data_IF_021139404771
#
_entry.id   IF_021139404771
#
_cell.length_a   1.000
_cell.length_b   1.000
_cell.length_c   1.000
_cell.angle_alpha   90.00
_cell.angle_beta   90.00
_cell.angle_gamma   90.00
#
_symmetry.space_group_name_H-M   'P 1'
#
loop_
_entity.id
_entity.type
_entity.pdbx_description
1 polymer ?
#
# COMPACT_ATOMS: atom_id res chain seq x y z
N UNK A 1 1.35 -15.50 -8.66
CA UNK A 1 2.86 -15.61 -8.45
C UNK A 1 3.03 -15.97 -6.81
N UNK A 2 3.85 -16.76 -7.45
CA UNK A 2 4.03 -17.46 -6.07
C UNK A 2 5.74 -16.92 -5.60
N UNK A 3 5.85 -16.03 -4.36
CA UNK A 3 6.92 -15.52 -4.23
C UNK A 3 8.20 -17.07 -3.15
N UNK A 4 9.32 -16.82 -3.80
CA UNK A 4 10.19 -17.60 -3.97
C UNK A 4 11.33 -17.09 -2.49
N UNK A 5 12.11 -16.05 -2.63
CA UNK A 5 13.06 -15.68 -2.00
C UNK A 5 13.21 -14.33 -1.94
N UNK A 6 13.97 -13.08 -1.02
CA UNK A 6 14.17 -12.17 -1.17
C UNK A 6 15.09 -12.15 -1.49
N UNK A 7 15.70 -11.89 -2.84
CA UNK A 7 16.97 -11.37 -3.54
C UNK A 7 18.06 -10.16 -2.61
N UNK A 8 17.41 -8.81 -2.48
CA UNK A 8 18.03 -7.92 -2.05
C UNK A 8 17.16 -6.96 -1.29
N UNK A 9 17.49 -6.28 0.15
CA UNK A 9 17.12 -5.56 0.74
C UNK A 9 18.15 -4.29 1.26
N UNK A 10 16.77 -3.42 0.92
CA UNK A 10 17.85 -2.20 0.51
C UNK A 10 17.11 -0.94 1.78
N UNK A 11 18.35 -0.30 2.71
CA UNK A 11 17.16 0.84 3.74
C UNK A 11 18.63 1.57 3.72
N UNK A 12 17.65 2.87 3.78
CA UNK A 12 18.93 3.97 3.94
C UNK A 12 17.53 4.88 5.01
N UNK A 13 18.14 5.14 6.26
CA UNK A 13 17.82 5.75 7.10
C UNK A 13 18.13 6.96 7.89
N UNK A 14 17.80 7.90 8.40
CA UNK A 14 18.42 9.08 9.11
C UNK A 14 18.92 8.31 10.33
N UNK A 15 19.92 8.85 11.09
CA UNK A 15 20.77 8.78 12.29
C UNK A 15 20.94 9.75 13.07
N UNK A 16 21.34 9.73 14.01
CA UNK A 16 22.52 10.85 14.84
C UNK A 16 23.94 10.84 14.47
N UNK A 17 24.95 11.81 14.62
CA UNK A 17 26.50 11.28 14.27
C UNK A 17 26.87 10.76 15.45
N UNK A 18 26.21 9.86 15.94
CA UNK A 18 26.81 9.04 17.40
C UNK A 18 27.31 7.77 17.35
N UNK A 19 25.96 7.28 16.13
CA UNK A 19 26.01 6.13 16.13
C UNK A 19 26.89 5.47 14.90
N UNK A 20 27.61 4.69 14.81
CA UNK A 20 28.76 3.98 13.60
C UNK A 20 27.87 3.08 12.36
N UNK A 21 28.21 2.85 11.26
CA UNK A 21 27.84 2.35 10.65
C UNK A 21 27.47 1.00 10.51
N UNK A 22 28.54 0.33 11.27
CA UNK A 22 28.16 -1.08 11.93
C UNK A 22 27.14 -1.23 12.41
N UNK A 23 27.27 -0.40 13.57
CA UNK A 23 26.16 -0.70 14.51
C UNK A 23 24.63 -0.24 14.02
N UNK A 24 24.48 0.16 12.85
CA UNK A 24 23.78 0.83 11.99
C UNK A 24 22.66 -0.54 11.21
N UNK A 25 23.98 -0.73 10.58
CA UNK A 25 23.93 -2.47 9.68
C UNK A 25 23.66 -3.86 10.82
N UNK A 26 23.71 -3.64 11.96
CA UNK A 26 23.59 -4.68 12.83
C UNK A 26 22.09 -4.56 13.15
N UNK A 27 21.89 -3.16 13.97
CA UNK A 27 20.39 -3.44 14.52
C UNK A 27 19.09 -3.19 13.05
N UNK A 28 19.35 -2.42 11.58
CA UNK A 28 18.38 -2.76 11.34
C UNK A 28 18.10 -4.69 10.84
N UNK A 29 19.07 -5.07 10.70
CA UNK A 29 19.37 -6.41 10.38
C UNK A 29 18.23 -6.75 11.50
N UNK A 30 18.72 -6.96 12.91
CA UNK A 30 17.74 -7.58 13.93
C UNK A 30 16.66 -7.00 13.76
N UNK A 31 16.56 -6.00 14.52
CA UNK A 31 15.15 -5.30 14.84
C UNK A 31 14.49 -4.69 13.70
N UNK A 32 14.53 -4.27 12.61
CA UNK A 32 13.84 -4.46 11.39
C UNK A 32 13.14 -5.51 10.27
N UNK A 33 14.43 -5.69 9.65
CA UNK A 33 14.88 -7.22 8.68
C UNK A 33 13.85 -8.28 9.20
N UNK A 34 14.95 -8.91 10.09
CA UNK A 34 14.55 -10.47 10.78
C UNK A 34 12.67 -10.24 11.10
N UNK A 35 12.32 -8.92 11.77
CA UNK A 35 10.77 -8.75 12.14
C UNK A 35 9.94 -8.68 11.37
N UNK A 36 10.34 -8.48 10.53
CA UNK A 36 9.60 -7.70 9.48
C UNK A 36 9.21 -9.13 8.20
N UNK A 37 10.20 -9.44 7.63
CA UNK A 37 10.51 -10.46 6.49
C UNK A 37 10.07 -11.90 7.01
N UNK A 38 9.61 -12.51 6.82
CA UNK A 38 9.53 -13.72 7.45
C UNK A 38 11.02 -14.92 7.09
N UNK A 39 11.46 -15.60 7.80
CA UNK A 39 12.61 -16.24 7.77
C UNK A 39 12.34 -17.40 6.35
N UNK A 40 11.68 -18.19 6.30
CA UNK A 40 11.31 -18.76 4.98
C UNK A 40 12.06 -17.87 3.88
N UNK A 41 11.69 -16.68 3.80
CA UNK A 41 12.61 -15.92 2.76
C UNK A 41 13.71 -15.56 2.12
N UNK A 42 14.71 -15.60 4.11
CA UNK A 42 15.92 -14.84 3.59
C UNK A 42 16.57 -15.98 3.66
N UNK A 43 17.65 -16.08 3.12
CA UNK A 43 18.76 -16.97 3.12
C UNK A 43 20.12 -16.53 2.81
N UNK A 44 20.90 -17.35 2.85
CA UNK A 44 23.06 -16.71 2.75
C UNK A 44 23.08 -15.43 1.45
N UNK A 45 22.18 -16.14 0.20
CA UNK A 45 22.69 -15.04 -0.83
C UNK A 45 21.49 -14.06 -0.49
N UNK A 46 21.17 -13.63 0.21
CA UNK A 46 20.00 -12.68 0.80
C UNK A 46 21.29 -11.24 0.77
N UNK A 47 21.27 -10.36 -0.26
CA UNK A 47 21.68 -9.02 -0.46
C UNK A 47 21.53 -8.23 0.87
N UNK A 48 21.70 -8.21 1.86
CA UNK A 48 21.58 -7.20 3.40
C UNK A 48 21.96 -5.89 2.79
N UNK A 49 21.32 -4.64 3.57
CA UNK A 49 21.66 -3.63 3.08
C UNK A 49 23.23 -3.29 3.98
N UNK A 50 24.05 -2.72 3.33
CA UNK A 50 25.31 -1.78 3.69
C UNK A 50 24.91 -0.50 3.29
N UNK A 51 24.77 0.59 4.31
CA UNK A 51 24.02 2.12 4.10
C UNK A 51 24.86 2.40 3.11
N UNK A 52 24.54 2.83 1.40
CA UNK A 52 25.51 3.92 0.87
C UNK A 52 25.86 4.76 0.76
N UNK A 53 25.13 5.43 1.39
CA UNK A 53 25.92 6.94 2.24
C UNK A 53 26.71 6.91 3.53
N UNK A 54 27.86 7.10 3.66
CA UNK A 54 28.87 7.45 4.97
C UNK A 54 28.28 7.78 6.05
N UNK A 55 27.18 8.89 6.07
CA UNK A 55 26.23 9.72 6.51
C UNK A 55 24.98 9.78 6.22
N UNK A 56 23.75 10.31 7.02
CA UNK A 56 22.82 10.47 6.84
C UNK A 56 22.13 11.13 8.39
N UNK A 57 23.01 12.15 8.93
CA UNK A 57 22.88 12.80 9.88
C UNK A 57 21.73 14.14 9.91
N UNK A 58 21.84 15.08 8.65
CA UNK A 58 21.01 15.96 8.45
C UNK A 58 19.85 15.99 7.90
N UNK A 59 18.77 16.71 8.66
CA UNK A 59 16.86 16.76 8.63
C UNK A 59 17.01 16.54 7.14
N UNK A 60 16.17 15.76 6.40
CA UNK A 60 15.98 15.25 5.07
C UNK A 60 15.23 16.98 4.68
N UNK A 61 14.40 17.58 5.38
CA UNK A 61 13.71 19.22 5.72
C UNK A 61 14.91 20.03 4.78
N UNK A 62 15.92 19.84 5.03
CA UNK A 62 16.96 21.12 5.05
C UNK A 62 17.60 20.83 3.23
N UNK A 63 17.65 19.05 3.07
CA UNK A 63 18.21 19.12 1.74
C UNK A 63 17.34 18.99 0.18
N UNK A 64 16.02 18.87 0.28
CA UNK A 64 15.15 18.79 -0.64
C UNK A 64 13.57 19.27 -0.42
N UNK A 65 13.45 19.97 -1.75
CA UNK A 65 11.89 20.87 -1.55
C UNK A 65 10.55 19.66 -1.03
N UNK A 66 9.69 19.56 -0.33
CA UNK A 66 8.77 19.00 -0.48
C UNK A 66 7.74 19.34 -1.13
N UNK A 67 7.38 18.07 -1.93
CA UNK A 67 5.57 18.49 -2.60
C UNK A 67 5.15 17.09 -2.09
N UNK A 68 3.69 17.68 -1.07
CA UNK A 68 2.78 16.48 -1.47
C UNK A 68 2.37 16.35 -2.88
N UNK A 69 1.92 14.57 -2.69
CA UNK A 69 1.60 13.90 -4.56
C UNK A 69 2.94 13.37 -4.84
N UNK A 70 4.30 13.34 -4.15
CA UNK A 70 5.24 13.03 -5.11
C UNK A 70 5.40 11.16 -5.15
N UNK A 71 4.77 10.31 -4.37
CA UNK A 71 4.88 9.02 -3.45
C UNK A 71 3.86 8.60 -3.80
N UNK A 72 2.95 8.71 -5.11
CA UNK A 72 1.63 8.25 -5.59
C UNK A 72 2.00 6.26 -6.20
N UNK A 73 2.93 5.95 -6.53
CA UNK A 73 3.33 4.50 -6.10
C UNK A 73 3.29 3.57 -5.35
N UNK A 74 4.52 4.42 -3.73
CA UNK A 74 4.19 3.88 -2.70
C UNK A 74 3.20 3.70 -2.05
N UNK A 75 2.33 4.38 -2.20
CA UNK A 75 1.42 5.02 -1.95
C UNK A 75 -0.12 3.49 -2.27
N UNK A 76 0.32 3.33 -3.32
CA UNK A 76 -0.81 1.54 -3.96
C UNK A 76 0.16 0.58 -3.89
N UNK A 77 0.83 0.52 -4.94
CA UNK A 77 1.01 -1.11 -5.22
C UNK A 77 2.47 -1.85 -5.34
N UNK A 78 3.52 -0.13 -5.40
CA UNK A 78 4.82 -0.30 -5.30
C UNK A 78 5.53 -1.14 -6.79
N UNK A 79 4.32 -0.63 -7.99
CA UNK A 79 5.03 -0.80 -9.50
C UNK A 79 4.21 -2.25 -9.77
N UNK A 80 3.69 -2.77 -9.07
CA UNK A 80 2.41 -4.03 -9.45
C UNK A 80 1.41 -3.52 -10.10
N UNK A 81 0.42 -3.80 -11.19
CA UNK A 81 -0.54 -3.76 -11.81
C UNK A 81 -0.91 -1.98 -12.58
N UNK A 82 -1.01 -1.36 -12.38
CA UNK A 82 -1.11 -0.21 -12.75
C UNK A 82 -1.48 1.04 -12.05
N UNK A 83 -0.94 2.30 -12.34
CA UNK A 83 -1.05 3.53 -11.74
C UNK A 83 -2.11 4.64 -12.81
N UNK A 84 -3.39 5.02 -12.43
CA UNK A 84 -3.73 6.34 -13.86
C UNK A 84 -3.09 7.75 -13.27
N UNK A 85 -1.79 8.15 -12.50
CA UNK A 85 -1.63 9.18 -11.82
C UNK A 85 -1.50 9.56 -11.52
N UNK A 86 -3.02 9.92 -11.03
CA UNK A 86 -3.80 10.64 -9.69
C UNK A 86 -3.19 10.40 -8.13
N UNK A 87 -3.06 11.61 -7.95
CA UNK A 87 -2.21 11.34 -6.16
C UNK A 87 -3.33 11.46 -5.17
N UNK A 88 -3.34 11.12 -4.44
CA UNK A 88 -4.85 10.65 -3.05
C UNK A 88 -4.87 11.96 -2.22
N UNK A 89 -3.58 12.05 -1.43
CA UNK A 89 -3.31 12.93 -0.04
C UNK A 89 -3.86 14.15 -0.62
N UNK A 90 -4.27 15.08 0.58
CA UNK A 90 -5.09 16.65 0.23
C UNK A 90 -6.52 16.56 -1.03
N UNK A 91 -7.00 15.58 -1.31
CA UNK A 91 -7.81 15.34 -1.60
C UNK A 91 -9.47 14.95 -1.08
N UNK A 92 -10.37 15.89 -1.25
CA UNK A 92 -11.74 15.18 -0.20
C UNK A 92 -12.09 14.40 -1.41
N UNK A 93 -12.68 13.65 -1.05
CA UNK A 93 -13.01 12.04 -1.67
C UNK A 93 -14.29 12.17 -2.89
N UNK A 94 -14.85 13.45 -3.15
CA UNK A 94 -15.55 13.56 -4.09
C UNK A 94 -14.74 13.48 -5.75
N UNK A 95 -13.41 14.16 -5.60
CA UNK A 95 -12.08 13.37 -6.12
C UNK A 95 -11.88 12.15 -6.44
N UNK A 96 -12.46 11.62 -7.95
CA UNK A 96 -12.68 10.46 -8.56
C UNK A 96 -11.24 9.69 -8.35
N UNK A 97 -9.89 10.47 -8.61
CA UNK A 97 -8.65 9.78 -8.27
C UNK A 97 -8.30 9.20 -7.02
N UNK A 98 -8.95 9.68 -5.89
CA UNK A 98 -9.01 8.66 -4.62
C UNK A 98 -10.52 7.80 -4.52
N UNK A 99 -11.28 8.34 -4.47
CA UNK A 99 -12.60 7.59 -4.44
C UNK A 99 -12.98 6.15 -5.42
N UNK A 100 -12.40 6.69 -6.69
CA UNK A 100 -12.13 5.76 -7.52
C UNK A 100 -11.37 4.41 -7.68
N UNK A 101 -10.02 5.34 -7.10
CA UNK A 101 -9.09 3.74 -6.82
C UNK A 101 -8.84 3.35 -5.50
N UNK A 102 -10.18 3.96 -4.52
CA UNK A 102 -10.58 3.12 -3.58
C UNK A 102 -11.54 1.88 -3.86
N UNK A 103 -12.40 2.04 -4.81
CA UNK A 103 -13.58 1.70 -4.72
C UNK A 103 -12.69 0.06 -5.79
N UNK A 104 -12.08 0.64 -6.63
CA UNK A 104 -11.72 -0.19 -7.78
C UNK A 104 -10.14 -1.17 -6.86
N UNK A 105 -9.73 -1.01 -5.63
CA UNK A 105 -9.30 -1.63 -4.94
C UNK A 105 -9.94 -2.62 -4.29
N UNK A 106 -11.34 -2.31 -3.51
CA UNK A 106 -12.48 -3.33 -3.27
C UNK A 106 -12.99 -4.04 -4.52
N UNK A 107 -13.13 -3.84 -5.51
CA UNK A 107 -13.42 -4.53 -6.56
C UNK A 107 -12.64 -5.79 -6.17
N UNK A 108 -11.16 -5.26 -6.82
CA UNK A 108 -10.06 -6.38 -6.85
C UNK A 108 -10.13 -7.13 -5.80
N UNK A 109 -10.19 -6.80 -5.00
CA UNK A 109 -9.83 -7.73 -3.70
C UNK A 109 -11.22 -8.66 -3.41
N UNK A 110 -12.19 -8.37 -3.30
CA UNK A 110 -13.69 -9.20 -3.85
C UNK A 110 -13.56 -9.97 -4.86
N UNK A 111 -13.16 -9.75 -5.66
CA UNK A 111 -13.39 -10.79 -6.81
C UNK A 111 -11.95 -11.91 -6.96
N UNK A 112 -10.65 -11.70 -6.03
CA UNK A 112 -9.55 -12.58 -6.19
C UNK A 112 -10.06 -13.30 -4.92
N UNK A 113 -11.04 -13.15 -3.31
CA UNK A 113 -11.27 -13.65 -2.49
C UNK A 113 -12.63 -14.55 -3.06
N UNK A 114 -13.51 -14.34 -4.38
CA UNK A 114 -14.77 -15.04 -4.26
C UNK A 114 -13.71 -15.56 -5.53
N UNK A 115 -12.91 -15.83 -5.99
CA UNK A 115 -12.09 -16.83 -6.94
C UNK A 115 -12.86 -17.05 -8.21
N UNK A 116 -13.37 -15.66 -8.92
CA UNK A 116 -14.06 -15.36 -9.91
C UNK A 116 -13.18 -15.56 -11.32
N UNK A 117 -13.40 -16.35 -12.28
CA UNK A 117 -12.69 -16.60 -13.77
C UNK A 117 -13.05 -15.24 -14.50
N UNK A 118 -12.13 -14.70 -14.78
CA UNK A 118 -11.43 -13.53 -15.61
C UNK A 118 -12.33 -13.17 -16.66
N UNK A 119 -13.33 -14.41 -17.94
CA UNK A 119 -14.39 -14.22 -18.05
C UNK A 119 -15.59 -13.40 -17.67
N UNK A 120 -15.90 -13.53 -16.83
CA UNK A 120 -17.17 -13.00 -15.51
C UNK A 120 -16.74 -11.91 -14.96
N UNK A 121 -15.57 -11.34 -14.90
CA UNK A 121 -14.89 -10.65 -13.80
C UNK A 121 -16.02 -9.34 -14.25
N UNK A 122 -16.08 -8.81 -15.54
CA UNK A 122 -16.52 -7.30 -15.60
C UNK A 122 -17.57 -7.64 -15.80
N UNK A 123 -18.87 -8.61 -15.58
CA UNK A 123 -20.11 -8.46 -15.70
C UNK A 123 -20.76 -8.41 -14.25
N UNK A 124 -19.81 -9.68 -13.13
CA UNK A 124 -19.71 -9.27 -11.70
C UNK A 124 -19.66 -7.96 -11.53
N UNK A 125 -18.68 -7.16 -11.62
CA UNK A 125 -18.34 -6.20 -11.52
C UNK A 125 -19.36 -5.03 -11.59
N UNK A 126 -19.71 -5.06 -12.87
CA UNK A 126 -20.91 -4.04 -13.32
C UNK A 126 -21.93 -4.26 -12.17
N UNK A 127 -22.67 -5.38 -12.13
CA UNK A 127 -23.44 -5.62 -11.16
C UNK A 127 -23.56 -5.48 -10.13
N UNK A 128 -22.60 -5.50 -9.44
CA UNK A 128 -22.23 -5.62 -8.05
C UNK A 128 -21.90 -4.39 -7.48
N UNK A 129 -20.79 -3.48 -8.31
CA UNK A 129 -20.59 -2.42 -7.95
C UNK A 129 -20.94 -0.80 -8.47
N UNK A 130 -21.58 -0.08 -7.95
CA UNK A 130 -21.88 1.74 -8.43
C UNK A 130 -20.37 2.09 -8.24
N UNK A 131 -20.28 2.52 -10.06
CA UNK A 131 -19.40 3.27 -9.82
C UNK A 131 -19.59 4.98 -9.73
N UNK A 132 -21.00 5.12 -9.68
CA UNK A 132 -20.97 6.96 -9.68
C UNK A 132 -20.29 7.31 -8.54
N UNK A 133 -20.00 8.77 -8.81
CA UNK A 133 -18.85 9.36 -7.78
C UNK A 133 -19.51 9.50 -6.21
N UNK A 134 -20.96 10.12 -6.45
CA UNK A 134 -21.57 9.70 -5.48
C UNK A 134 -22.23 9.18 -4.53
N UNK A 135 -22.78 7.88 -5.24
CA UNK A 135 -22.51 6.30 -4.53
C UNK A 135 -21.46 6.19 -3.94
N UNK A 136 -20.12 6.10 -4.48
CA UNK A 136 -18.54 5.25 -4.09
C UNK A 136 -18.36 5.93 -2.67
N UNK A 137 -18.71 6.93 -2.39
CA UNK A 137 -18.24 8.36 -1.41
C UNK A 137 -19.35 7.68 -0.34
N UNK A 138 -21.10 7.01 -0.53
CA UNK A 138 -21.58 6.80 0.17
C UNK A 138 -21.02 5.55 0.79
N UNK A 139 -21.18 4.64 -0.02
CA UNK A 139 -20.74 2.72 0.19
C UNK A 139 -19.63 2.64 0.75
N UNK A 140 -18.59 3.16 0.38
CA UNK A 140 -17.24 3.61 1.75
C UNK A 140 -17.23 4.39 2.59
N UNK A 141 -18.49 5.20 3.02
CA UNK A 141 -18.75 5.97 3.82
C UNK A 141 -17.41 7.16 4.16
N UNK A 142 -17.22 7.68 3.00
CA UNK A 142 -15.86 8.52 2.61
C UNK A 142 -15.99 9.67 3.69
N UNK A 143 -17.22 10.08 3.74
CA UNK A 143 -17.16 11.72 4.18
C UNK A 143 -17.59 11.30 6.01
N UNK A 144 -16.68 10.02 6.39
CA UNK A 144 -17.05 10.10 7.83
C UNK A 144 -15.65 10.76 8.57
N UNK A 145 -15.41 11.62 9.39
CA UNK A 145 -14.95 12.28 10.14
C UNK A 145 -14.54 11.84 11.52
N UNK A 146 -13.86 12.59 12.33
CA UNK A 146 -13.54 12.69 13.89
C UNK A 146 -11.95 11.52 14.13
N UNK A 147 -12.02 10.76 12.94
CA UNK A 147 -11.33 9.55 13.52
C UNK A 147 -9.73 9.80 13.15
N UNK A 148 -9.43 10.87 12.00
CA UNK A 148 -7.97 11.07 11.58
C UNK A 148 -7.74 10.00 10.21
N UNK A 149 -8.86 9.46 9.58
CA UNK A 149 -8.81 8.58 8.52
C UNK A 149 -7.58 8.33 7.80
N UNK A 150 -8.42 10.29 7.18
CA UNK A 150 -7.08 10.55 5.45
C UNK A 150 -5.45 10.40 6.19
N UNK A 151 -5.58 10.78 7.63
CA UNK A 151 -4.28 11.41 8.13
C UNK A 151 -3.07 9.63 8.22
N UNK A 152 -4.51 8.93 9.05
CA UNK A 152 -3.66 7.37 8.84
C UNK A 152 -2.98 7.13 7.43
N UNK A 153 -3.86 7.18 6.33
CA UNK A 153 -3.61 6.48 5.22
C UNK A 153 -2.30 7.35 4.37
N UNK A 154 -2.18 8.83 4.90
CA UNK A 154 -1.05 9.01 4.05
C UNK A 154 0.63 8.93 4.27
N UNK A 155 0.81 7.73 5.19
CA UNK A 155 2.32 6.92 5.01
C UNK A 155 1.58 5.25 5.16
N UNK A 156 2.69 4.77 5.31
CA UNK A 156 2.58 3.39 5.21
C UNK A 156 1.92 2.61 3.93
N UNK A 157 1.17 3.19 2.70
CA UNK A 157 0.04 3.33 1.70
C UNK A 157 -1.11 3.22 2.43
N UNK A 158 -1.86 3.04 1.42
CA UNK A 158 -4.03 3.54 1.32
C UNK A 158 -3.93 2.07 1.11
N UNK A 159 -3.46 0.82 0.73
CA UNK A 159 -3.96 -0.79 0.49
C UNK A 159 -3.50 -1.23 1.52
N UNK A 160 -4.08 -2.66 1.97
CA UNK A 160 -3.35 -3.61 2.31
C UNK A 160 -3.01 -3.56 3.82
N UNK A 161 -3.95 -3.00 4.37
CA UNK A 161 -4.37 -2.73 5.81
C UNK A 161 -5.41 -2.98 6.42
N UNK A 162 -5.59 -3.60 7.86
CA UNK A 162 -6.39 -3.86 8.26
C UNK A 162 -7.45 -3.28 9.56
N UNK A 163 -7.25 -1.51 9.13
CA UNK A 163 -7.62 -0.62 10.08
C UNK A 163 -9.29 -0.36 9.91
N UNK A 164 -10.34 -0.44 10.71
CA UNK A 164 -11.81 -0.79 10.23
C UNK A 164 -12.21 0.48 9.97
N UNK A 165 -11.15 2.05 9.60
CA UNK A 165 -11.83 3.26 8.89
C UNK A 165 -11.22 2.61 7.49
N UNK A 166 -10.54 1.77 7.11
CA UNK A 166 -10.41 1.51 5.26
C UNK A 166 -11.61 0.81 5.05
N UNK A 167 -12.88 1.22 5.06
CA UNK A 167 -13.67 0.42 4.35
C UNK A 167 -13.84 0.18 3.05
N UNK A 168 -12.62 0.19 2.15
CA UNK A 168 -12.25 0.06 0.90
C UNK A 168 -11.38 -1.24 0.86
N UNK A 169 -10.97 -2.04 2.02
CA UNK A 169 -10.36 -3.09 2.67
C UNK A 169 -11.25 -4.24 2.80
N UNK A 170 -12.49 -4.02 3.51
CA UNK A 170 -13.91 -4.93 3.25
C UNK A 170 -14.18 -5.49 2.27
N UNK A 171 -14.29 -6.92 2.49
CA UNK A 171 -14.39 -7.65 0.72
C UNK A 171 -15.81 -7.68 1.08
N UNK A 172 -16.53 -7.03 -0.38
CA UNK A 172 -18.08 -7.38 -0.69
C UNK A 172 -18.45 -8.43 -0.92
N UNK A 173 -19.57 -9.26 -0.22
CA UNK A 173 -20.01 -10.92 -0.97
C UNK A 173 -20.62 -10.36 -2.19
N UNK A 174 -19.96 -11.01 -3.52
CA UNK A 174 -20.45 -10.74 -4.51
C UNK A 174 -21.71 -11.71 -4.78
N UNK A 175 -22.59 -11.54 -6.18
CA UNK A 175 -23.91 -12.53 -6.44
C UNK A 175 -23.17 -12.83 -7.90
N UNK A 176 -23.13 -13.97 -7.31
CA UNK A 176 -22.43 -14.93 -8.47
C UNK A 176 -22.95 -16.85 -8.71
N UNK A 177 -23.29 -17.08 -9.50
CA UNK A 177 -23.18 -18.48 -9.85
C UNK A 177 -21.98 -19.29 -9.78
N UNK A 178 -21.62 -20.07 -8.76
CA UNK A 178 -20.36 -20.57 -8.79
C UNK A 178 -20.20 -21.73 -9.99
N UNK A 179 -19.82 -22.12 -10.94
CA UNK A 179 -20.11 -22.73 -12.15
C UNK A 179 -19.48 -24.18 -11.60
N UNK A 180 -18.24 -24.16 -10.33
CA UNK A 180 -18.04 -25.24 -10.12
C UNK A 180 -18.25 -25.59 -8.50
N UNK A 181 -19.11 -24.75 -8.28
CA UNK A 181 -19.99 -25.69 -6.56
C UNK A 181 -21.27 -26.34 -7.04
#
# INVERSE_FOLDING_TARGET
>A
MVPIRVHTVLISTQHDETVTNDEIAADLKEHVIKPVVPEQYLDEKTDLPSQPFRSLCQRWTSWRCRSHRRKIIIDTYGGWGAHGGGAFSGKDPTKVDRSGAYVARQAAKSIVASKIPDKEILKIVTENFDFRPGMIIINLDLMRGGNGRYLKTAAYGHFGREDPDFTWEVVKPLKWENPSA
#
